data_IF_695491642485
#
_entry.id   IF_695491642485
#
_cell.length_a   1.000
_cell.length_b   1.000
_cell.length_c   1.000
_cell.angle_alpha   90.00
_cell.angle_beta   90.00
_cell.angle_gamma   90.00
#
_symmetry.space_group_name_H-M   'P 1'
#
loop_
_entity.id
_entity.type
_entity.pdbx_description
1 polymer ?
#
# COMPACT_ATOMS: atom_id res chain seq x y z
N UNK A 1 7.29 -47.06 13.58
CA UNK A 1 6.45 -45.80 13.00
C UNK A 1 6.96 -44.29 13.53
N UNK A 2 7.89 -43.28 12.29
CA UNK A 2 8.28 -42.36 11.93
C UNK A 2 7.14 -41.50 11.42
N UNK A 3 6.71 -40.37 12.70
CA UNK A 3 5.84 -39.45 11.58
C UNK A 3 6.73 -38.41 11.39
N UNK A 4 6.96 -38.35 10.04
CA UNK A 4 7.63 -36.87 9.25
C UNK A 4 6.75 -36.22 9.37
N UNK A 5 6.80 -34.81 10.22
CA UNK A 5 5.68 -33.63 9.95
C UNK A 5 5.97 -32.88 9.24
N UNK A 6 5.14 -32.86 8.14
CA UNK A 6 5.23 -31.82 6.97
C UNK A 6 4.91 -30.71 7.50
N UNK A 7 5.86 -30.04 7.28
CA UNK A 7 5.93 -28.84 8.08
C UNK A 7 5.75 -27.49 6.81
N UNK A 8 4.27 -27.57 6.22
CA UNK A 8 3.61 -26.53 5.52
C UNK A 8 4.95 -25.42 5.64
N UNK A 9 5.11 -24.45 4.49
CA UNK A 9 5.93 -23.48 5.07
C UNK A 9 4.74 -22.22 5.12
N UNK A 10 4.55 -21.59 6.40
CA UNK A 10 4.05 -20.62 6.78
C UNK A 10 3.94 -19.64 5.04
N UNK A 11 3.13 -19.52 4.22
CA UNK A 11 3.03 -19.23 3.73
C UNK A 11 2.92 -17.16 4.09
N UNK A 12 3.81 -16.47 3.93
CA UNK A 12 3.65 -15.27 4.45
C UNK A 12 2.12 -14.74 3.68
N UNK A 13 1.42 -14.25 4.65
CA UNK A 13 -0.22 -13.83 3.71
C UNK A 13 0.20 -12.76 3.43
N UNK A 14 -0.59 -12.79 2.07
CA UNK A 14 -0.32 -11.53 1.64
C UNK A 14 -0.85 -10.01 2.18
N UNK A 15 0.61 -9.14 2.19
CA UNK A 15 -0.25 -7.84 3.14
C UNK A 15 -0.83 -7.05 2.10
N UNK A 16 -2.10 -6.67 2.75
CA UNK A 16 -2.75 -6.03 2.20
C UNK A 16 -2.37 -4.48 1.45
N UNK A 17 -2.62 -4.29 0.80
CA UNK A 17 -2.51 -2.91 -0.16
C UNK A 17 -3.40 -2.12 0.04
N UNK A 18 -3.20 -0.60 -0.34
CA UNK A 18 -4.05 0.25 -0.33
C UNK A 18 -3.21 1.27 -0.82
N UNK A 19 -3.87 2.30 -2.54
CA UNK A 19 -3.38 3.51 -2.44
C UNK A 19 -3.83 4.57 -2.03
N UNK A 20 -2.81 5.79 -1.81
CA UNK A 20 -2.80 6.50 -1.80
C UNK A 20 -2.42 8.02 -2.17
N UNK A 21 -2.78 9.08 -1.73
CA UNK A 21 -2.41 10.23 -2.75
C UNK A 21 -1.44 11.00 -1.07
N UNK A 22 -0.29 11.53 -1.35
CA UNK A 22 0.55 12.32 -0.66
C UNK A 22 0.17 13.37 -0.42
N UNK A 23 -0.02 14.13 0.65
CA UNK A 23 -0.74 15.49 1.11
C UNK A 23 0.42 16.33 1.34
N UNK A 24 1.79 15.75 1.53
CA UNK A 24 3.39 16.74 1.72
C UNK A 24 4.19 15.86 1.10
N UNK A 25 5.18 16.14 0.98
CA UNK A 25 6.42 15.17 0.25
C UNK A 25 7.05 14.57 1.73
N UNK A 26 7.54 13.13 1.22
CA UNK A 26 7.30 12.16 2.26
C UNK A 26 8.81 11.35 1.65
N UNK A 27 9.77 11.32 2.44
CA UNK A 27 11.28 10.84 2.19
C UNK A 27 11.05 9.13 1.69
N UNK A 28 11.48 9.24 0.91
CA UNK A 28 11.44 7.49 -0.03
C UNK A 28 10.03 7.38 -0.52
N UNK A 29 9.08 7.61 -0.59
CA UNK A 29 7.45 7.68 -1.00
C UNK A 29 7.18 8.54 -2.18
N UNK A 30 7.85 9.92 -2.52
CA UNK A 30 7.55 10.85 -3.41
C UNK A 30 7.41 12.39 -3.11
N UNK A 31 6.64 12.87 -3.52
CA UNK A 31 6.63 14.31 -3.76
C UNK A 31 4.59 14.66 -3.46
N UNK A 32 4.28 15.83 -2.73
CA UNK A 32 3.26 16.39 -2.29
C UNK A 32 2.45 15.97 -4.13
N UNK A 33 0.91 15.15 -3.76
CA UNK A 33 0.52 15.07 -5.05
C UNK A 33 0.71 13.52 -5.54
N UNK A 34 2.03 12.72 -5.40
CA UNK A 34 1.88 11.48 -5.89
C UNK A 34 0.79 10.47 -5.17
N UNK A 35 0.26 9.26 -6.28
CA UNK A 35 -0.31 8.28 -5.91
C UNK A 35 0.86 6.99 -5.75
N UNK A 36 0.88 6.69 -4.44
CA UNK A 36 2.02 5.75 -3.41
C UNK A 36 0.60 4.63 -3.47
N UNK A 37 1.49 2.94 -3.46
CA UNK A 37 0.96 2.16 -2.91
C UNK A 37 1.27 1.68 -1.83
N UNK A 38 0.46 1.74 -0.92
CA UNK A 38 1.81 0.96 0.64
C UNK A 38 0.48 0.00 1.46
N UNK A 39 1.31 -0.31 2.25
CA UNK A 39 0.34 -1.79 3.73
C UNK A 39 -0.15 -0.37 4.23
N UNK A 40 -1.45 -1.48 4.72
CA UNK A 40 -2.41 -0.97 5.35
C UNK A 40 -2.00 0.08 6.97
N UNK A 41 -1.02 -0.96 7.21
CA UNK A 41 -0.74 0.17 8.59
C UNK A 41 0.36 1.57 8.49
N UNK A 42 0.89 1.94 7.58
CA UNK A 42 1.79 2.58 7.23
C UNK A 42 1.12 3.39 6.32
N UNK A 43 -0.14 3.25 5.52
CA UNK A 43 -1.48 3.95 5.11
C UNK A 43 -2.40 4.44 6.12
N UNK A 44 -2.21 3.94 7.61
CA UNK A 44 -2.84 4.31 8.54
C UNK A 44 -2.08 5.73 9.58
N UNK A 45 -0.96 5.72 9.69
CA UNK A 45 0.18 6.26 10.44
C UNK A 45 0.04 7.72 9.76
N UNK A 46 0.20 7.14 8.27
CA UNK A 46 0.25 8.58 7.47
C UNK A 46 -1.14 9.34 7.37
N UNK A 47 -2.14 9.04 7.21
CA UNK A 47 -3.38 9.59 7.20
C UNK A 47 -3.36 10.38 8.67
N UNK A 48 -3.59 9.49 9.32
CA UNK A 48 -3.03 9.60 11.19
C UNK A 48 -2.24 11.10 11.44
N UNK A 49 -1.23 11.27 10.32
CA UNK A 49 -0.46 12.03 10.74
C UNK A 49 -0.87 13.54 9.99
N UNK A 50 -1.99 13.22 8.99
CA UNK A 50 -1.96 14.02 7.93
C UNK A 50 -1.48 14.50 6.70
N UNK A 51 -0.36 13.57 6.50
CA UNK A 51 0.58 13.26 5.46
C UNK A 51 -0.13 13.00 4.53
N UNK A 52 -1.06 11.85 4.20
CA UNK A 52 -1.57 11.07 3.11
C UNK A 52 -3.09 11.28 3.13
N UNK A 53 -3.71 10.34 2.19
CA UNK A 53 -5.05 10.39 1.96
C UNK A 53 -5.73 9.02 1.56
N UNK A 54 -6.33 7.99 1.40
CA UNK A 54 -7.08 7.04 0.19
C UNK A 54 -7.20 7.93 -1.06
N UNK A 55 -6.65 7.74 -2.26
CA UNK A 55 -6.37 7.53 -3.67
C UNK A 55 -8.35 7.59 -3.80
N UNK A 56 -8.55 8.33 -4.30
CA UNK A 56 -9.92 8.38 -5.06
C UNK A 56 -9.95 7.76 -6.57
N UNK A 57 -10.62 6.89 -6.87
CA UNK A 57 -10.83 6.86 -8.26
C UNK A 57 -10.64 7.81 -9.40
N UNK A 58 -10.72 8.91 -9.16
CA UNK A 58 -10.22 9.83 -10.08
C UNK A 58 -8.72 10.27 -9.90
N UNK A 59 -8.01 9.76 -8.55
CA UNK A 59 -6.80 10.64 -8.11
C UNK A 59 -5.94 9.16 -8.87
N UNK A 60 -6.57 8.30 -9.39
CA UNK A 60 -5.51 7.29 -9.76
C UNK A 60 -6.20 7.36 -11.81
N UNK A 61 -7.11 7.82 -11.83
CA UNK A 61 -6.99 7.77 -13.31
C UNK A 61 -5.95 9.47 -13.73
N UNK A 62 -5.79 10.44 -12.85
CA UNK A 62 -4.97 11.13 -13.16
C UNK A 62 -3.16 10.78 -12.86
N UNK A 63 -3.31 9.40 -11.88
CA UNK A 63 -1.81 9.20 -12.22
C UNK A 63 -1.61 8.32 -12.95
N UNK A 64 -2.40 7.99 -14.05
CA UNK A 64 -2.39 6.98 -14.90
C UNK A 64 -2.32 5.39 -14.60
N UNK A 65 -2.83 5.34 -13.32
CA UNK A 65 -2.47 4.18 -12.04
C UNK A 65 -3.90 3.23 -12.70
N UNK A 66 -5.24 3.74 -13.33
CA UNK A 66 -6.35 2.83 -14.20
C UNK A 66 -6.20 3.05 -15.26
N UNK A 67 -4.83 2.37 -16.15
CA UNK A 67 -4.80 1.77 -17.36
C UNK A 67 -4.38 0.37 -18.06
N UNK A 68 -4.28 -0.79 -16.57
CA UNK A 68 -3.63 -2.01 -17.63
C UNK A 68 -4.80 -2.93 -17.36
N UNK A 69 -5.53 -3.00 -17.62
CA UNK A 69 -6.59 -4.32 -17.75
C UNK A 69 -7.62 -4.20 -19.28
#
# INVERSE_FOLDING_TARGET
>A
MTFEGDEEPAGEAPVATVSCVLLAPVDGLGQRGAVVTLDLDRAADLETAGAARRASLRDLQIAGTQGAS
#
